data_IF_698122169006
#
_entry.id   IF_698122169006
#
_cell.length_a   1.000
_cell.length_b   1.000
_cell.length_c   1.000
_cell.angle_alpha   90.00
_cell.angle_beta   90.00
_cell.angle_gamma   90.00
#
_symmetry.space_group_name_H-M   'P 1'
#
loop_
_entity.id
_entity.type
_entity.pdbx_description
1 polymer ?
#
# COMPACT_ATOMS: atom_id res chain seq x y z
N UNK A 1 2.92 14.15 3.82
CA UNK A 1 3.06 12.65 4.38
C UNK A 1 1.91 12.10 4.41
N UNK A 2 1.56 10.08 4.68
CA UNK A 2 0.56 9.82 4.96
C UNK A 2 0.19 9.86 6.55
N UNK A 3 -0.49 9.67 6.85
CA UNK A 3 -0.99 8.79 8.29
C UNK A 3 -0.32 7.88 8.98
N UNK A 4 -0.67 7.03 9.96
CA UNK A 4 -0.85 5.92 10.23
C UNK A 4 -1.40 4.87 9.29
N UNK A 5 -2.78 5.60 9.62
CA UNK A 5 -3.40 4.01 8.81
C UNK A 5 -3.52 4.25 7.29
N UNK A 6 -3.20 5.32 6.97
CA UNK A 6 -2.93 5.24 5.09
C UNK A 6 -1.72 4.52 4.90
N UNK A 7 -0.71 4.67 5.94
CA UNK A 7 0.75 4.15 5.40
C UNK A 7 0.47 2.51 5.92
N UNK A 8 -0.51 2.41 6.77
CA UNK A 8 -0.82 0.73 6.97
C UNK A 8 -1.34 0.09 5.68
N UNK A 9 -2.49 0.50 5.03
CA UNK A 9 -2.98 0.43 3.93
C UNK A 9 -2.47 0.22 2.88
N UNK A 10 -1.27 1.11 2.62
CA UNK A 10 -0.45 1.07 1.27
C UNK A 10 0.82 0.03 1.60
N UNK A 11 1.30 -0.29 3.11
CA UNK A 11 2.22 -0.97 2.73
C UNK A 11 1.23 -2.64 2.61
N UNK A 12 0.05 -2.46 2.79
CA UNK A 12 -0.71 -3.89 2.20
C UNK A 12 -1.09 -4.28 1.32
N UNK A 13 -1.45 -3.05 0.31
CA UNK A 13 -1.20 -3.21 -1.14
C UNK A 13 -0.21 -3.68 -1.70
N UNK A 14 0.61 -3.23 -0.98
CA UNK A 14 2.29 -3.36 -1.56
C UNK A 14 2.81 -4.63 -1.95
N UNK A 15 2.10 -4.99 -0.60
CA UNK A 15 2.86 -6.30 0.01
C UNK A 15 1.79 -7.53 -0.69
N UNK A 16 0.62 -7.01 -0.92
CA UNK A 16 -0.35 -8.39 -2.11
C UNK A 16 -0.26 -8.08 -3.03
N UNK A 17 0.42 -6.85 -3.68
CA UNK A 17 0.91 -6.79 -5.28
C UNK A 17 1.26 -7.59 -5.10
N UNK A 18 2.94 -7.47 -4.81
CA UNK A 18 3.93 -7.88 -4.81
C UNK A 18 3.96 -9.77 -4.70
N UNK A 19 2.89 -9.99 -3.95
CA UNK A 19 2.78 -11.54 -3.81
C UNK A 19 2.13 -12.03 -4.90
N UNK A 20 1.10 -11.47 -5.73
CA UNK A 20 0.06 -11.52 -6.71
C UNK A 20 0.50 -11.11 -7.75
N UNK A 21 0.97 -9.93 -7.99
CA UNK A 21 1.27 -9.44 -8.97
C UNK A 21 -0.18 -9.39 -9.88
N UNK A 22 -1.27 -8.99 -9.11
CA UNK A 22 -2.80 -8.57 -9.48
C UNK A 22 -3.04 -7.35 -8.57
N UNK A 23 -4.00 -6.28 -9.34
CA UNK A 23 -4.54 -5.30 -9.02
C UNK A 23 -5.43 -5.82 -6.89
N UNK A 24 -4.94 -4.73 -6.49
CA UNK A 24 -5.16 -4.77 -5.08
C UNK A 24 -6.53 -4.32 -4.75
N UNK A 25 -7.94 -5.11 -4.28
CA UNK A 25 -9.09 -4.88 -3.78
C UNK A 25 -9.10 -4.22 -2.66
N UNK A 26 -10.01 -3.36 -2.14
CA UNK A 26 -10.29 -3.50 -0.57
C UNK A 26 -10.90 -4.13 0.45
N UNK A 27 -11.66 -5.22 -0.34
CA UNK A 27 -11.52 -6.85 0.59
C UNK A 27 -10.69 -7.17 0.90
N UNK A 28 -9.45 -7.45 -0.21
CA UNK A 28 -8.15 -8.29 -0.11
C UNK A 28 -7.21 -7.00 1.12
N UNK A 29 -7.04 -5.84 1.44
CA UNK A 29 -6.69 -5.05 2.21
C UNK A 29 -7.50 -5.30 3.33
N UNK A 30 -8.38 -5.56 3.44
CA UNK A 30 -9.37 -5.86 4.79
C UNK A 30 -8.69 -6.88 5.25
N UNK A 31 -8.48 -7.97 4.83
CA UNK A 31 -8.67 -9.11 5.24
C UNK A 31 -6.59 -9.53 5.73
N UNK A 32 -6.41 -8.26 5.71
CA UNK A 32 -4.62 -8.03 6.21
C UNK A 32 -4.50 -8.18 7.41
N UNK A 33 -3.36 -8.75 8.14
CA UNK A 33 -3.37 -8.59 9.67
C UNK A 33 -3.19 -7.17 10.08
N UNK A 34 -2.67 -6.55 9.20
CA UNK A 34 -1.90 -5.37 9.43
C UNK A 34 -3.12 -3.78 9.66
N UNK A 35 -3.88 -4.41 9.10
CA UNK A 35 -5.42 -3.38 8.64
C UNK A 35 -6.20 -3.65 9.72
N UNK A 36 -6.87 -2.80 10.83
CA UNK A 36 -7.93 -3.12 11.22
C UNK A 36 -8.94 -2.12 10.80
N UNK A 37 -9.64 -1.99 9.83
CA UNK A 37 -10.57 -1.25 9.97
C UNK A 37 -11.53 -1.78 8.27
N UNK A 38 -12.69 -1.17 8.58
CA UNK A 38 -13.70 -2.16 7.46
C UNK A 38 -13.49 -1.56 6.22
N UNK A 39 -13.95 -2.42 5.26
CA UNK A 39 -13.39 -2.21 4.14
C UNK A 39 -13.66 -1.07 3.19
N UNK A 40 -15.20 -0.31 3.72
CA UNK A 40 -15.53 0.84 3.34
C UNK A 40 -14.51 1.86 3.95
N UNK A 41 -13.96 2.03 5.17
CA UNK A 41 -12.94 2.62 5.17
C UNK A 41 -11.60 2.33 4.06
N UNK A 42 -11.37 1.53 4.02
CA UNK A 42 -10.25 1.21 3.19
C UNK A 42 -10.66 1.94 1.95
N UNK A 43 -11.53 1.40 1.23
CA UNK A 43 -12.41 2.10 -0.39
C UNK A 43 -11.86 3.93 -0.05
N UNK A 44 -12.37 4.48 1.20
CA UNK A 44 -11.98 5.72 0.91
C UNK A 44 -10.26 5.90 1.16
N UNK A 45 -10.08 5.40 2.26
CA UNK A 45 -8.24 5.37 2.06
C UNK A 45 -7.55 5.41 0.82
N UNK A 46 -7.99 4.51 0.03
CA UNK A 46 -7.44 3.58 -1.25
C UNK A 46 -7.57 5.19 -2.31
N UNK A 47 -8.95 5.58 -2.43
CA UNK A 47 -9.12 6.54 -2.93
C UNK A 47 -8.15 7.98 -2.69
N UNK A 48 -8.00 8.12 -1.31
CA UNK A 48 -7.37 9.51 -1.39
C UNK A 48 -6.07 8.93 -1.70
N UNK A 49 -5.89 7.72 -1.45
CA UNK A 49 -4.01 7.53 -2.14
C UNK A 49 -3.85 7.55 -3.48
N UNK A 50 -4.91 7.40 -4.21
CA UNK A 50 -4.99 7.13 -5.58
C UNK A 50 -4.35 9.21 -5.99
N UNK A 51 -5.39 9.95 -5.57
CA UNK A 51 -5.73 10.97 -5.96
C UNK A 51 -4.18 11.70 -5.07
N UNK A 52 -3.49 10.93 -4.64
CA UNK A 52 -1.83 11.63 -4.13
C UNK A 52 -1.03 11.09 -4.84
N UNK A 53 -1.44 10.32 -5.93
CA UNK A 53 -0.19 9.58 -7.06
C UNK A 53 0.36 8.24 -5.89
N UNK A 54 -0.03 7.78 -4.77
CA UNK A 54 0.12 6.43 -4.38
C UNK A 54 0.09 5.35 -5.28
N UNK A 55 -1.25 5.48 -5.50
CA UNK A 55 -2.28 4.22 -6.26
C UNK A 55 -2.45 4.66 -7.55
N UNK A 56 -2.88 3.88 -8.41
CA UNK A 56 -3.04 3.73 -9.93
C UNK A 56 -4.24 2.71 -10.01
N UNK A 57 -5.30 3.23 -10.51
CA UNK A 57 -6.45 1.99 -11.15
C UNK A 57 -6.07 1.35 -12.78
N UNK A 58 -5.63 0.12 -12.35
CA UNK A 58 -5.52 -0.31 -14.14
C UNK A 58 -6.59 -0.32 -14.73
N UNK A 59 -6.98 -0.32 -16.39
CA UNK A 59 -7.35 -0.02 -17.08
C UNK A 59 -9.18 -0.66 -16.87
N UNK A 60 -9.23 -1.90 -16.74
CA UNK A 60 -10.17 -2.38 -16.62
C UNK A 60 -10.58 -3.46 -15.20
N UNK A 61 -9.82 -2.82 -14.47
CA UNK A 61 -9.68 -3.82 -12.97
C UNK A 61 -10.66 -2.40 -11.94
N UNK A 62 -11.30 -2.84 -10.88
CA UNK A 62 -12.00 -2.49 -9.91
C UNK A 62 -10.41 -2.41 -8.79
N UNK A 63 -9.59 -2.94 -8.55
CA UNK A 63 -8.86 -2.80 -7.84
C UNK A 63 -7.45 -1.82 -8.01
N UNK A 64 -6.39 -1.83 -7.08
CA UNK A 64 -5.55 -0.47 -7.32
C UNK A 64 -4.14 -1.41 -7.40
N UNK A 65 -3.15 -0.61 -8.64
CA UNK A 65 -1.86 -1.31 -8.53
C UNK A 65 -0.98 0.37 -7.74
N UNK A 66 0.30 -0.34 -7.27
CA UNK A 66 0.79 0.90 -6.45
C UNK A 66 2.18 1.48 -7.58
N UNK A 67 2.17 2.89 -7.34
CA UNK A 67 2.73 3.11 -8.18
C UNK A 67 4.25 3.55 -7.81
N UNK A 68 5.12 3.97 -8.19
CA UNK A 68 6.99 4.05 -8.16
C UNK A 68 6.71 5.03 -6.94
N UNK A 69 5.39 5.60 -6.83
CA UNK A 69 5.79 6.35 -5.62
C UNK A 69 5.45 6.12 -4.53
N UNK A 70 4.68 4.64 -4.41
CA UNK A 70 4.14 3.82 -2.86
C UNK A 70 5.11 3.03 -3.21
N UNK A 71 6.19 2.19 -3.92
CA UNK A 71 6.81 1.77 -3.32
C UNK A 71 8.57 2.74 -3.22
N UNK A 72 8.66 3.53 -3.58
CA UNK A 72 9.90 4.53 -2.61
C UNK A 72 8.94 4.44 -1.17
N UNK A 73 7.97 5.07 -0.94
CA UNK A 73 7.74 4.96 0.37
C UNK A 73 7.94 4.08 1.06
N UNK A 74 7.23 3.14 0.77
CA UNK A 74 7.39 1.56 0.87
C UNK A 74 8.98 1.19 1.46
N UNK A 75 9.67 1.40 0.76
CA UNK A 75 10.94 1.18 1.02
C UNK A 75 11.89 1.96 1.97
N UNK A 76 11.13 3.04 1.97
CA UNK A 76 12.51 4.37 2.72
C UNK A 76 11.70 4.60 4.22
N UNK A 77 10.29 4.36 4.42
CA UNK A 77 9.38 4.46 5.76
C UNK A 77 9.08 2.97 6.14
N UNK A 78 9.10 1.84 5.71
CA UNK A 78 8.70 0.55 6.12
C UNK A 78 9.36 -0.67 6.28
N UNK A 79 11.08 -0.07 5.45
CA UNK A 79 11.86 -1.19 5.29
C UNK A 79 13.23 -0.58 5.89
N UNK A 80 13.65 0.52 5.45
CA UNK A 80 14.71 1.56 5.02
C UNK A 80 15.56 1.13 6.18
N UNK A 81 15.14 1.44 7.41
CA UNK A 81 16.43 1.46 8.63
C UNK A 81 16.57 0.36 9.14
N UNK A 82 15.93 -0.57 8.74
CA UNK A 82 16.45 -1.85 9.02
C UNK A 82 17.39 -2.29 7.96
N UNK A 83 17.56 -1.75 6.93
CA UNK A 83 18.41 -2.34 5.84
C UNK A 83 19.44 -1.51 5.93
N UNK A 84 19.70 -0.58 6.15
CA UNK A 84 21.24 0.25 6.58
C UNK A 84 21.72 -0.29 7.83
N UNK A 85 21.17 -0.19 8.79
CA UNK A 85 21.78 -1.29 9.30
C UNK A 85 22.80 -2.58 9.14
N UNK A 86 21.64 -3.42 7.98
CA UNK A 86 22.75 -4.54 8.06
C UNK A 86 23.99 -4.07 6.56
N UNK A 87 23.49 -3.18 5.90
CA UNK A 87 24.29 -2.22 5.32
C UNK A 87 25.96 -2.00 5.99
N UNK A 88 25.75 -1.35 7.47
CA UNK A 88 26.70 -1.40 7.69
C UNK A 88 27.71 -2.11 8.10
N UNK A 89 27.12 -3.51 8.83
CA UNK A 89 28.08 -4.25 8.66
C UNK A 89 28.69 -5.26 7.78
#
# INVERSE_FOLDING_TARGET
MLDERKAGILGAVVEAYIETAQPVGSSLVARSESVDVSSSTIRNEMALLESEGYLDQPHTSAGRIPTEKAYRFFVDNLLGPVRLDRVEN
#
